data_IF_840652124793
#
_entry.id   IF_840652124793
#
_cell.length_a   1.000
_cell.length_b   1.000
_cell.length_c   1.000
_cell.angle_alpha   90.00
_cell.angle_beta   90.00
_cell.angle_gamma   90.00
#
_symmetry.space_group_name_H-M   'P 1'
#
loop_
_entity.id
_entity.type
_entity.pdbx_description
1 polymer ?
#
# COMPACT_ATOMS: atom_id res chain seq x y z
N UNK A 1 14.24 5.65 2.06
CA UNK A 1 13.29 5.04 3.61
C UNK A 1 12.42 5.32 4.20
N UNK A 2 11.69 6.48 3.19
CA UNK A 2 10.27 6.54 2.80
C UNK A 2 9.17 5.78 2.68
N UNK A 3 9.34 4.85 1.46
CA UNK A 3 8.52 4.33 0.79
C UNK A 3 8.56 2.88 1.80
N UNK A 4 9.78 2.15 2.68
CA UNK A 4 9.64 1.06 3.51
C UNK A 4 8.89 1.53 4.62
N UNK A 5 8.42 3.16 5.48
CA UNK A 5 7.95 3.25 6.28
C UNK A 5 6.29 2.97 5.53
N UNK A 6 6.22 3.61 4.37
CA UNK A 6 4.32 3.50 4.07
C UNK A 6 3.93 1.83 3.86
N UNK A 7 5.14 1.02 3.17
CA UNK A 7 4.58 0.12 3.33
C UNK A 7 4.29 -1.24 4.44
N UNK A 8 5.04 -0.35 5.68
CA UNK A 8 4.72 -0.66 6.81
C UNK A 8 3.88 -0.27 7.50
N UNK A 9 3.36 0.63 6.88
CA UNK A 9 1.84 1.28 7.74
C UNK A 9 0.88 0.70 6.81
N UNK A 10 1.04 0.37 5.54
CA UNK A 10 -0.27 -0.71 5.11
C UNK A 10 -0.29 -1.73 5.85
N UNK A 11 0.77 -2.84 5.68
CA UNK A 11 1.12 -3.71 6.30
C UNK A 11 0.11 -3.81 7.63
N UNK A 12 0.39 -3.15 8.40
CA UNK A 12 -0.31 -2.68 9.97
C UNK A 12 -1.50 -2.75 9.73
N UNK A 13 -2.37 -2.57 8.80
CA UNK A 13 -3.40 -2.02 8.62
C UNK A 13 -4.07 -3.45 7.97
N UNK A 14 -3.31 -4.62 7.59
CA UNK A 14 -3.87 -5.63 6.73
C UNK A 14 -3.58 -6.65 7.40
N UNK A 15 -3.29 -6.81 9.19
CA UNK A 15 -4.12 -8.24 9.78
C UNK A 15 -5.20 -8.70 9.77
N UNK A 16 -5.43 -9.08 8.38
CA UNK A 16 -6.97 -9.52 8.35
C UNK A 16 -7.03 -11.21 7.24
N UNK A 17 -7.72 -11.42 7.65
CA UNK A 17 -7.97 -13.33 6.98
C UNK A 17 -7.92 -13.10 5.54
N UNK A 18 -8.62 -11.70 4.68
CA UNK A 18 -9.16 -11.91 3.57
C UNK A 18 -8.47 -10.36 2.88
N UNK A 19 -7.62 -10.55 2.34
CA UNK A 19 -6.84 -9.27 1.45
C UNK A 19 -8.17 -8.85 0.64
N UNK A 20 -8.78 -7.71 1.06
CA UNK A 20 -9.72 -7.16 0.09
C UNK A 20 -9.61 -5.72 -0.44
N UNK A 21 -9.43 -5.77 -1.44
CA UNK A 21 -9.54 -4.27 -2.19
C UNK A 21 -10.71 -3.85 -2.87
N UNK A 22 -11.15 -2.75 -3.25
CA UNK A 22 -11.36 -1.60 -4.14
C UNK A 22 -11.59 -0.59 -4.65
N UNK A 23 -11.60 -0.55 -5.62
CA UNK A 23 -11.58 1.01 -6.82
C UNK A 23 -12.44 2.08 -5.51
N UNK A 24 -11.83 3.20 -5.15
CA UNK A 24 -13.24 4.43 -4.62
C UNK A 24 -13.58 4.97 -5.95
N UNK A 25 -13.48 5.03 -7.23
CA UNK A 25 -13.74 5.21 -8.15
C UNK A 25 -13.81 4.79 -9.68
N UNK A 26 -14.52 4.26 -10.72
CA UNK A 26 -14.44 3.37 -11.37
C UNK A 26 -13.18 4.22 -12.66
N UNK A 27 -13.95 5.74 -13.21
CA UNK A 27 -13.11 5.97 -14.00
C UNK A 27 -12.16 6.97 -13.78
N UNK A 28 -11.19 5.91 -13.23
CA UNK A 28 -9.76 6.81 -13.09
C UNK A 28 -8.47 6.48 -13.73
N UNK A 29 -7.83 7.31 -14.16
CA UNK A 29 -6.82 7.54 -15.20
C UNK A 29 -5.88 6.01 -14.76
N UNK A 30 -5.69 6.11 -14.10
CA UNK A 30 -4.71 4.75 -13.20
C UNK A 30 -5.92 3.68 -12.47
N UNK A 31 -5.60 2.79 -12.93
CA UNK A 31 -6.56 1.37 -12.41
C UNK A 31 -5.86 0.38 -12.45
N UNK A 32 -5.73 -0.17 -10.82
CA UNK A 32 -4.88 -1.57 -10.55
C UNK A 32 -5.79 -2.83 -10.95
N UNK A 33 -5.35 -3.24 -11.39
CA UNK A 33 -5.77 -4.52 -12.17
C UNK A 33 -5.89 -5.87 -11.15
N UNK A 34 -5.01 -6.04 -10.43
CA UNK A 34 -4.72 -6.60 -9.36
C UNK A 34 -3.20 -6.37 -8.20
N UNK A 35 -3.86 -7.07 -6.98
CA UNK A 35 -3.10 -6.80 -6.59
C UNK A 35 -2.39 -7.85 -5.51
N UNK A 36 -1.44 -8.52 -5.32
CA UNK A 36 -1.15 -9.81 -4.75
C UNK A 36 -0.78 -9.30 -3.19
N UNK A 37 -0.71 -10.04 -2.06
CA UNK A 37 -0.12 -9.95 -0.70
C UNK A 37 0.37 -11.32 -0.31
N UNK A 38 0.82 -11.31 0.18
CA UNK A 38 1.57 -12.94 0.64
C UNK A 38 2.12 -12.64 2.42
N UNK A 39 2.29 -13.52 3.27
CA UNK A 39 1.48 -14.62 3.57
C UNK A 39 0.20 -14.08 4.03
N UNK A 40 -1.20 -14.94 3.63
CA UNK A 40 -2.38 -15.09 4.07
C UNK A 40 -2.46 -15.74 4.98
N UNK A 41 -3.33 -15.49 6.37
CA UNK A 41 -3.05 -14.33 6.98
C UNK A 41 -1.95 -13.35 7.52
N UNK A 42 -1.79 -12.23 6.99
CA UNK A 42 -0.74 -11.44 7.47
C UNK A 42 -0.86 -11.42 9.01
N UNK A 43 0.31 -11.63 9.50
CA UNK A 43 0.73 -11.72 10.85
C UNK A 43 1.55 -10.99 11.39
N UNK A 44 1.58 -9.29 11.76
CA UNK A 44 2.36 -8.04 12.76
C UNK A 44 3.46 -9.18 13.83
N UNK A 45 4.30 -9.92 12.87
CA UNK A 45 5.32 -10.35 13.37
C UNK A 45 6.88 -9.86 13.34
N UNK A 46 7.56 -9.28 14.33
CA UNK A 46 9.00 -9.42 13.89
C UNK A 46 9.56 -10.15 12.64
N UNK A 47 10.38 -10.01 11.57
CA UNK A 47 11.01 -10.79 10.86
C UNK A 47 9.52 -11.21 9.61
N UNK A 48 8.72 -11.05 10.17
CA UNK A 48 7.57 -11.80 8.66
C UNK A 48 8.28 -11.36 7.06
N UNK A 49 8.11 -12.17 6.59
CA UNK A 49 8.50 -12.16 5.33
C UNK A 49 7.21 -11.93 4.27
N UNK A 50 6.87 -10.18 3.74
CA UNK A 50 5.44 -10.09 3.11
C UNK A 50 5.79 -9.68 1.73
N UNK A 51 5.54 -10.44 1.04
CA UNK A 51 5.40 -10.32 -0.55
C UNK A 51 4.55 -9.35 -0.70
N UNK A 52 5.33 -8.39 -2.19
CA UNK A 52 3.82 -8.04 -2.59
C UNK A 52 4.14 -8.07 -4.03
N UNK A 53 3.09 -7.68 -4.96
CA UNK A 53 2.97 -7.89 -6.59
C UNK A 53 1.42 -6.96 -6.89
N UNK A 54 1.50 -6.99 -8.58
CA UNK A 54 0.57 -6.87 -8.38
C UNK A 54 0.32 -5.75 -9.91
N UNK A 55 -0.62 -5.70 -10.70
CA UNK A 55 -0.65 -5.15 -11.99
C UNK A 55 -1.31 -3.69 -12.22
N UNK A 56 -1.41 -3.10 -12.74
CA UNK A 56 -2.21 -1.39 -12.84
C UNK A 56 -1.80 -1.49 -14.43
N UNK A 57 -3.29 0.08 -14.81
CA UNK A 57 -3.10 -0.02 -15.92
C UNK A 57 -3.53 1.50 -16.02
N UNK A 58 -2.39 2.34 -17.07
CA UNK A 58 -2.21 3.73 -17.38
C UNK A 58 -3.14 4.17 -18.28
N UNK A 59 -4.14 4.56 -18.06
CA UNK A 59 -5.44 5.31 -19.56
C UNK A 59 -4.53 6.52 -20.53
N UNK A 60 -4.58 7.41 -19.51
CA UNK A 60 -4.01 8.25 -20.13
C UNK A 60 -2.42 8.67 -19.17
N UNK A 61 -1.59 9.49 -19.76
CA UNK A 61 -0.35 10.21 -19.98
C UNK A 61 -0.24 10.67 -18.35
N UNK A 62 0.37 9.80 -17.55
CA UNK A 62 0.42 10.03 -16.08
C UNK A 62 1.32 10.97 -15.65
N UNK A 63 1.54 12.06 -14.94
CA UNK A 63 2.16 13.25 -14.09
C UNK A 63 3.46 12.50 -14.05
N UNK A 64 4.30 13.66 -13.02
CA UNK A 64 5.82 13.06 -12.94
C UNK A 64 5.74 12.93 -11.04
N UNK A 65 5.14 13.52 -10.55
CA UNK A 65 4.41 13.54 -9.27
C UNK A 65 3.08 13.30 -8.58
N UNK A 66 3.30 12.44 -7.54
CA UNK A 66 1.99 11.79 -7.02
C UNK A 66 1.78 12.69 -5.91
N UNK A 67 0.80 12.40 -5.19
CA UNK A 67 0.71 12.80 -3.71
C UNK A 67 -0.57 11.71 -3.32
N UNK A 68 0.25 10.78 -2.32
CA UNK A 68 -0.49 9.82 -1.74
C UNK A 68 -0.78 10.18 -0.41
N UNK A 69 -2.38 9.82 -0.14
CA UNK A 69 -2.85 10.45 0.69
C UNK A 69 -3.35 8.89 1.09
N UNK A 70 -2.82 8.57 2.66
CA UNK A 70 -3.54 7.06 3.07
C UNK A 70 -4.52 7.54 4.23
N UNK A 71 -5.49 6.70 4.12
CA UNK A 71 -6.51 6.86 5.66
C UNK A 71 -6.19 5.52 6.11
N UNK A 72 -6.03 5.36 7.07
CA UNK A 72 -6.44 4.05 7.95
C UNK A 72 -7.36 4.25 9.50
N UNK A 73 -8.73 3.08 9.32
CA UNK A 73 -9.58 2.83 10.01
C UNK A 73 -9.72 1.62 10.53
N UNK A 74 -9.96 1.95 11.69
CA UNK A 74 -10.02 0.56 12.52
C UNK A 74 -11.08 0.28 13.00
N UNK A 75 -11.82 -0.70 13.15
CA UNK A 75 -13.62 -1.61 13.34
C UNK A 75 -12.89 -1.66 14.78
N UNK A 76 -13.72 -0.82 15.91
CA UNK A 76 -13.35 -1.36 17.18
C UNK A 76 -14.93 -1.80 18.07
N UNK A 77 -14.51 -2.84 19.01
CA UNK A 77 -15.84 -3.12 19.25
C UNK A 77 -17.08 -2.83 20.26
N UNK A 78 -16.71 -1.49 20.73
CA UNK A 78 -17.34 -0.85 21.46
C UNK A 78 -17.96 0.57 20.29
N UNK A 79 -16.87 1.42 19.64
CA UNK A 79 -17.19 2.21 19.33
C UNK A 79 -17.42 2.70 17.37
N UNK A 80 -17.21 1.34 17.21
CA UNK A 80 -17.69 1.28 15.83
C UNK A 80 -16.16 1.57 15.23
N UNK A 81 -16.51 2.48 13.76
CA UNK A 81 -15.13 2.30 12.91
C UNK A 81 -14.33 4.04 13.79
N UNK A 82 -13.16 3.45 13.86
CA UNK A 82 -12.59 4.92 14.57
C UNK A 82 -11.18 4.44 13.58
N UNK A 83 -10.97 6.14 13.22
CA UNK A 83 -10.05 6.69 12.43
C UNK A 83 -9.06 6.71 13.12
N UNK A 84 -7.46 5.94 12.29
CA UNK A 84 -6.33 6.12 12.96
C UNK A 84 -5.29 7.03 12.93
N UNK A 85 -5.48 7.97 13.52
CA UNK A 85 -4.41 9.51 13.83
C UNK A 85 -3.28 9.20 12.90
N UNK A 86 -3.03 10.16 11.68
CA UNK A 86 -1.97 9.30 11.15
C UNK A 86 -0.52 10.91 11.73
N UNK A 87 0.41 10.10 12.30
CA UNK A 87 1.97 11.00 12.89
C UNK A 87 2.11 11.43 12.18
N UNK A 88 1.85 12.22 11.04
CA UNK A 88 2.83 12.73 9.79
C UNK A 88 3.38 11.82 8.64
N UNK A 89 2.87 10.51 9.07
CA UNK A 89 2.90 9.10 7.89
C UNK A 89 1.92 8.57 6.87
N UNK A 90 0.77 9.73 6.81
CA UNK A 90 0.25 9.44 5.97
C UNK A 90 -0.36 10.08 4.46
N UNK A 91 0.22 10.94 4.82
CA UNK A 91 0.86 12.19 2.66
C UNK A 91 2.05 11.68 2.55
N UNK A 92 2.14 11.58 1.58
CA UNK A 92 3.64 11.67 0.80
C UNK A 92 3.48 11.49 -0.69
N UNK A 93 4.19 12.39 -1.13
CA UNK A 93 4.83 13.08 -2.56
C UNK A 93 6.01 11.82 -3.02
N UNK A 94 5.61 11.31 -4.03
CA UNK A 94 6.37 10.34 -4.74
C UNK A 94 6.20 10.85 -6.16
N UNK A 95 7.65 11.21 -6.23
CA UNK A 95 7.94 11.40 -7.80
C UNK A 95 8.14 10.21 -8.76
N UNK A 96 7.55 10.25 -9.81
CA UNK A 96 7.38 9.13 -11.16
C UNK A 96 8.75 8.62 -10.74
N UNK A 97 9.87 8.88 -11.06
CA UNK A 97 11.47 7.76 -10.57
C UNK A 97 11.82 7.27 -9.62
N UNK A 98 10.93 7.63 -8.62
CA UNK A 98 10.67 6.46 -7.54
C UNK A 98 9.65 5.18 -7.68
N UNK A 99 8.60 5.79 -8.68
CA UNK A 99 7.65 5.18 -8.60
C UNK A 99 8.29 3.91 -9.56
N UNK A 100 9.06 4.08 -10.64
CA UNK A 100 9.10 3.12 -11.71
C UNK A 100 10.20 2.38 -11.26
N UNK A 101 11.18 2.59 -9.89
CA UNK A 101 12.10 1.61 -9.23
C UNK A 101 10.97 0.20 -9.18
N UNK A 102 10.17 0.80 -8.87
CA UNK A 102 9.32 -0.47 -8.43
C UNK A 102 8.72 -1.37 -9.37
N UNK A 103 8.71 -0.72 -10.73
CA UNK A 103 7.81 -1.32 -11.88
C UNK A 103 8.74 -1.93 -12.51
N UNK A 104 8.06 -3.04 -13.58
CA UNK A 104 9.07 -3.72 -14.21
C UNK A 104 9.02 -3.12 -15.72
N UNK A 105 10.16 -2.66 -16.38
CA UNK A 105 10.71 -1.91 -17.17
C UNK A 105 9.81 -0.69 -17.77
N UNK A 106 9.29 0.22 -16.65
CA UNK A 106 8.87 1.42 -16.76
C UNK A 106 9.95 2.13 -16.87
N UNK A 107 9.34 3.58 -17.69
CA UNK A 107 10.08 5.02 -17.66
C UNK A 107 8.97 6.12 -17.85
N UNK A 108 9.73 7.37 -16.57
CA UNK A 108 8.75 8.44 -16.75
C UNK A 108 8.75 9.22 -17.88
N UNK A 109 7.77 10.17 -18.16
CA UNK A 109 6.60 10.13 -17.68
C UNK A 109 5.81 9.03 -18.23
N UNK A 110 4.86 7.96 -17.33
CA UNK A 110 4.55 6.58 -17.42
C UNK A 110 3.16 6.98 -18.87
N UNK A 111 3.52 6.19 -19.79
CA UNK A 111 2.60 6.12 -20.87
C UNK A 111 1.57 5.30 -20.87
N UNK A 112 0.24 5.33 -21.72
CA UNK A 112 -0.81 4.59 -21.09
C UNK A 112 -0.46 3.46 -21.56
N UNK A 113 -0.84 2.09 -20.70
CA UNK A 113 -0.36 0.98 -20.71
C UNK A 113 -0.93 0.00 -19.52
N UNK A 114 -0.36 -1.30 -19.85
CA UNK A 114 -0.27 -2.21 -18.40
C UNK A 114 1.29 -2.29 -17.96
N UNK A 115 1.61 -2.02 -16.51
CA UNK A 115 2.54 -2.04 -15.81
C UNK A 115 2.51 -3.13 -15.07
N UNK A 116 3.49 -4.32 -14.60
CA UNK A 116 3.65 -5.15 -13.48
C UNK A 116 4.35 -4.29 -12.34
N UNK A 117 4.31 -4.51 -11.29
CA UNK A 117 4.84 -4.17 -10.07
C UNK A 117 6.02 -5.51 -9.77
N UNK A 118 7.16 -4.91 -9.73
CA UNK A 118 7.83 -6.02 -8.83
C UNK A 118 7.73 -6.48 -8.27
N UNK A 119 7.97 -8.10 -7.82
CA UNK A 119 7.67 -8.80 -6.76
C UNK A 119 8.92 -8.41 -5.96
N UNK A 120 8.18 -7.32 -4.72
CA UNK A 120 9.02 -7.29 -3.65
C UNK A 120 8.39 -7.81 -2.08
N UNK A 121 10.05 -8.55 -1.68
CA UNK A 121 9.71 -9.44 -0.30
C UNK A 121 10.29 -8.34 0.76
N UNK A 122 9.55 -7.68 1.55
CA UNK A 122 10.55 -7.08 2.62
C UNK A 122 9.91 -8.00 3.96
N UNK A 123 11.06 -7.73 4.83
CA UNK A 123 10.55 -8.05 6.49
C UNK A 123 9.92 -7.13 7.26
N UNK A 124 9.28 -7.59 7.95
CA UNK A 124 8.27 -6.13 8.94
C UNK A 124 9.31 -5.86 9.60
N UNK A 125 9.88 -5.13 9.88
CA UNK A 125 10.45 -4.03 11.04
C UNK A 125 9.59 -4.55 12.28
N UNK A 126 10.80 -4.72 13.87
CA UNK A 126 9.95 -4.51 15.04
C UNK A 126 9.49 -3.19 15.01
N UNK A 127 8.31 -2.96 15.50
CA UNK A 127 7.72 -1.40 15.09
C UNK A 127 6.80 -1.85 16.92
N UNK A 128 6.93 -1.16 17.60
CA UNK A 128 6.26 -0.99 18.46
C UNK A 128 4.90 -0.44 18.49
N UNK A 129 3.98 -1.38 18.22
CA UNK A 129 2.54 -1.35 17.47
C UNK A 129 1.47 -1.01 18.54
N UNK A 130 1.30 0.29 18.64
CA UNK A 130 -0.06 0.61 19.38
C UNK A 130 -1.17 -0.45 19.97
N UNK A 131 -1.38 -0.79 21.29
CA UNK A 131 -2.29 -1.83 21.76
C UNK A 131 -3.60 -1.11 21.50
N UNK A 132 -4.08 -0.05 21.04
CA UNK A 132 -5.17 -0.23 20.22
C UNK A 132 -4.57 -0.60 18.36
N UNK A 133 -4.09 -1.03 17.84
CA UNK A 133 -3.74 -1.99 16.77
C UNK A 133 -3.50 -3.17 16.73
N UNK A 134 -3.43 -3.92 17.91
CA UNK A 134 -3.23 -5.42 18.12
C UNK A 134 -4.75 -5.55 18.23
N UNK A 135 -4.93 -6.67 17.50
CA UNK A 135 -6.29 -7.99 17.74
C UNK A 135 -5.57 -8.44 18.89
N UNK A 136 -6.18 -8.71 19.84
CA UNK A 136 -6.27 -8.93 21.05
C UNK A 136 -7.08 -10.56 20.47
#
# INVERSE_FOLDING_TARGET
>A
MAIKKIFIFMALAFAVDAFKWKHCEDNLPLRVDSLSLSPHPLRLRKGQRVTLGGKFRVGENAGTNYKVDALVWKKLPIIGWAKVPCFGMCTHSIRCEKLVDFLKGAKCPLAPGSYEVKQQTHSMPDIPIPSFLKNV
#
